data_IF_662787579648
#
_entry.id   IF_662787579648
#
_cell.length_a   1.000
_cell.length_b   1.000
_cell.length_c   1.000
_cell.angle_alpha   90.00
_cell.angle_beta   90.00
_cell.angle_gamma   90.00
#
_symmetry.space_group_name_H-M   'P 1'
#
loop_
_entity.id
_entity.type
_entity.pdbx_description
1 polymer ?
#
# COMPACT_ATOMS: atom_id res chain seq x y z
N UNK A 1 -6.08 10.91 -11.18
CA UNK A 1 -5.67 12.24 -10.58
C UNK A 1 -5.77 11.28 -9.35
N UNK A 2 -4.58 12.00 -8.33
CA UNK A 2 -4.88 11.42 -6.64
C UNK A 2 -5.58 12.15 -6.15
N UNK A 3 -5.85 11.88 -5.32
CA UNK A 3 -6.96 12.41 -3.99
C UNK A 3 -6.13 12.54 -2.69
N UNK A 4 -5.94 13.66 -2.21
CA UNK A 4 -5.70 13.72 -0.83
C UNK A 4 -6.82 13.30 0.61
N UNK A 5 -6.48 12.13 1.61
CA UNK A 5 -7.59 12.51 2.13
C UNK A 5 -7.52 12.05 3.17
N UNK A 6 -8.22 12.39 4.64
CA UNK A 6 -7.95 12.26 5.82
C UNK A 6 -9.17 11.94 6.41
N UNK A 7 -8.45 10.74 7.18
CA UNK A 7 -9.65 9.73 7.83
C UNK A 7 -9.30 9.96 9.34
N UNK A 8 -10.11 9.22 10.62
CA UNK A 8 -9.83 9.35 11.92
C UNK A 8 -9.28 8.22 12.10
N UNK A 9 -8.26 7.46 13.37
CA UNK A 9 -7.86 6.32 13.72
C UNK A 9 -8.86 5.43 13.75
N UNK A 10 -8.55 3.93 13.74
CA UNK A 10 -9.86 3.03 13.48
C UNK A 10 -10.41 2.93 11.97
N UNK A 11 -10.11 3.68 11.00
CA UNK A 11 -10.91 3.52 9.81
C UNK A 11 -10.64 2.73 9.39
N UNK A 12 -10.57 1.51 8.54
CA UNK A 12 -10.33 0.73 8.10
C UNK A 12 -10.33 1.02 6.21
N UNK A 13 -9.19 1.25 5.81
CA UNK A 13 -8.95 1.76 4.38
C UNK A 13 -9.05 0.66 3.17
N UNK A 14 -8.33 -0.76 3.44
CA UNK A 14 -8.67 -1.88 2.63
C UNK A 14 -9.37 -3.10 3.75
N UNK A 15 -10.23 -4.02 3.03
CA UNK A 15 -10.24 -5.20 4.32
C UNK A 15 -10.25 -6.57 3.07
N UNK A 16 -9.73 -7.19 3.61
CA UNK A 16 -9.10 -8.26 3.44
C UNK A 16 -10.09 -9.17 2.43
N UNK A 17 -10.19 -9.49 1.19
CA UNK A 17 -11.03 -10.74 0.30
C UNK A 17 -12.05 -9.35 -0.59
N UNK A 18 -11.92 -8.25 -0.22
CA UNK A 18 -12.27 -7.18 -0.87
C UNK A 18 -11.88 -6.47 -1.89
N UNK A 19 -12.56 -6.84 -3.50
CA UNK A 19 -11.81 -5.95 -4.35
C UNK A 19 -11.58 -4.52 -4.52
N UNK A 20 -10.13 -4.12 -4.83
CA UNK A 20 -9.62 -2.90 -4.96
C UNK A 20 -8.74 -2.56 -6.12
N UNK A 21 -8.70 -1.53 -6.28
CA UNK A 21 -7.60 -1.25 -7.51
C UNK A 21 -7.36 0.28 -7.17
N UNK A 22 -7.30 0.44 -5.85
CA UNK A 22 -6.45 2.10 -5.70
C UNK A 22 -5.24 1.63 -4.64
N UNK A 23 -4.50 2.56 -4.77
CA UNK A 23 -2.89 2.17 -4.84
C UNK A 23 -3.21 3.75 -3.57
N UNK A 24 -2.31 3.55 -2.57
CA UNK A 24 -2.70 4.71 -1.17
C UNK A 24 -0.90 5.25 -0.86
N UNK A 25 -1.08 6.25 -0.69
CA UNK A 25 0.06 6.74 -0.11
C UNK A 25 0.66 7.88 0.97
N UNK A 26 1.09 7.14 2.08
CA UNK A 26 0.53 7.80 3.39
C UNK A 26 1.64 9.00 3.36
N UNK A 27 0.67 10.49 3.58
CA UNK A 27 1.16 11.55 3.61
C UNK A 27 1.71 11.62 5.30
N UNK A 28 1.03 11.06 6.11
CA UNK A 28 0.60 11.43 7.89
C UNK A 28 0.01 10.15 8.43
N UNK A 29 0.83 10.05 9.58
CA UNK A 29 0.20 8.91 10.14
C UNK A 29 0.61 6.85 10.10
N UNK A 30 -0.03 6.53 11.09
CA UNK A 30 0.43 5.35 10.74
C UNK A 30 -1.34 4.44 10.15
N UNK A 31 -0.69 3.16 9.93
CA UNK A 31 -1.45 1.97 9.62
C UNK A 31 -0.83 0.88 10.19
N UNK A 32 -1.81 -0.43 10.41
CA UNK A 32 -1.81 -1.54 10.71
C UNK A 32 -2.50 -2.19 9.42
N UNK A 33 -1.80 -3.53 9.40
CA UNK A 33 -1.81 -4.20 8.43
C UNK A 33 -1.83 -5.67 8.93
N UNK A 34 -3.36 -6.18 8.70
CA UNK A 34 -3.81 -7.19 9.67
C UNK A 34 -4.11 -8.18 8.41
N UNK A 35 -3.70 -9.80 9.05
CA UNK A 35 -4.51 -10.72 8.56
C UNK A 35 -4.90 -11.96 9.26
N UNK A 36 -6.22 -12.33 8.91
CA UNK A 36 -7.11 -12.98 9.79
C UNK A 36 -6.96 -12.88 11.52
N UNK A 37 -6.70 -10.96 11.80
CA UNK A 37 -6.70 -10.78 13.07
C UNK A 37 -5.84 -10.63 13.67
N UNK A 38 -4.48 -10.99 12.76
CA UNK A 38 -3.07 -10.79 13.31
C UNK A 38 -2.26 -9.76 12.54
N UNK A 39 -1.36 -9.05 12.75
CA UNK A 39 -1.05 -7.66 12.60
C UNK A 39 0.66 -8.15 11.80
N UNK A 40 0.24 -8.21 10.76
CA UNK A 40 1.75 -8.62 9.80
C UNK A 40 2.65 -7.55 9.70
N UNK A 41 2.01 -5.97 9.75
CA UNK A 41 2.91 -4.78 9.54
C UNK A 41 2.43 -3.87 9.89
N UNK A 42 3.15 -2.82 9.78
CA UNK A 42 3.15 -1.25 10.19
C UNK A 42 3.19 -0.49 9.13
N UNK A 43 3.01 0.45 8.41
CA UNK A 43 3.25 1.15 7.28
C UNK A 43 3.03 2.62 7.86
N UNK A 44 3.80 3.68 7.79
CA UNK A 44 4.41 5.12 7.94
C UNK A 44 4.00 6.17 6.76
N UNK A 45 4.30 7.73 7.40
CA UNK A 45 4.72 8.70 6.26
C UNK A 45 5.56 8.01 5.41
N UNK A 46 5.36 8.28 4.22
CA UNK A 46 6.46 7.91 3.08
C UNK A 46 6.50 6.49 2.49
N UNK A 47 5.67 5.77 3.12
CA UNK A 47 5.25 4.39 2.43
C UNK A 47 3.96 4.47 1.97
N UNK A 48 3.84 3.33 1.34
CA UNK A 48 2.77 2.84 0.75
C UNK A 48 2.21 1.25 0.73
N UNK A 49 0.91 1.27 0.02
CA UNK A 49 -0.20 0.25 0.18
C UNK A 49 -0.92 -0.36 -0.26
N UNK A 50 -1.44 -1.43 -1.27
CA UNK A 50 -1.80 -1.53 -1.89
C UNK A 50 -1.97 -1.95 -3.33
N UNK A 51 -0.38 -1.87 -3.43
CA UNK A 51 0.10 -1.82 -4.87
C UNK A 51 -0.06 -2.75 -5.63
N UNK A 52 -0.25 -4.32 -5.07
CA UNK A 52 -1.04 -5.61 -5.65
C UNK A 52 -2.07 -5.27 -6.98
N UNK A 53 -2.96 -4.26 -6.15
CA UNK A 53 -4.19 -3.88 -6.55
C UNK A 53 -4.23 -3.52 -8.33
N UNK A 54 -2.71 -2.71 -8.30
CA UNK A 54 -1.73 -1.63 -9.54
C UNK A 54 -1.80 -2.65 -11.10
N UNK A 55 -1.65 -4.33 -10.39
CA UNK A 55 -0.51 -5.14 -11.18
C UNK A 55 -1.46 -6.19 -11.58
N UNK A 56 -2.57 -6.73 -10.33
CA UNK A 56 -3.29 -8.23 -10.48
C UNK A 56 -4.80 -7.42 -9.82
N UNK A 57 -6.10 -8.23 -10.38
CA UNK A 57 -6.93 -7.92 -10.23
C UNK A 57 -7.28 -9.30 -9.21
N UNK A 58 -6.99 -9.14 -8.21
CA UNK A 58 -7.01 -10.11 -7.47
C UNK A 58 -7.93 -9.59 -5.83
N UNK A 59 -8.34 -10.39 -4.79
CA UNK A 59 -8.98 -9.82 -3.80
C UNK A 59 -7.79 -8.76 -2.71
N UNK A 60 -8.36 -8.51 -2.18
CA UNK A 60 -7.23 -7.47 -1.04
C UNK A 60 -6.77 -8.58 -0.23
N UNK A 61 -5.46 -8.99 0.14
CA UNK A 61 -4.86 -9.74 1.24
C UNK A 61 -5.04 -9.69 2.40
N UNK A 62 -5.19 -8.53 2.72
CA UNK A 62 -4.75 -8.02 4.17
C UNK A 62 -5.69 -6.81 4.47
N UNK A 63 -6.08 -6.77 5.83
CA UNK A 63 -7.07 -5.43 6.10
C UNK A 63 -6.04 -4.18 6.30
N UNK A 64 -5.91 -3.07 6.11
CA UNK A 64 -5.33 -2.57 6.25
C UNK A 64 -6.47 -0.97 7.02
N UNK A 65 -5.67 -1.09 8.60
CA UNK A 65 -6.70 -0.20 9.02
C UNK A 65 -6.03 1.34 9.70
N UNK A 66 -6.16 2.64 10.07
CA UNK A 66 -5.64 4.02 10.46
C UNK A 66 -5.40 3.36 11.86
N UNK A 67 -4.62 3.55 12.37
CA UNK A 67 -4.12 3.58 13.71
C UNK A 67 -3.86 4.33 14.23
N UNK A 68 -3.75 5.86 13.59
CA UNK A 68 -3.68 7.08 14.45
C UNK A 68 -4.74 7.67 13.27
N UNK A 69 -4.78 9.18 13.47
CA UNK A 69 -5.05 9.77 12.20
C UNK A 69 -4.62 10.27 11.09
N UNK A 70 -5.00 9.75 10.23
CA UNK A 70 -4.15 9.59 8.59
C UNK A 70 -4.50 10.46 7.60
N UNK A 71 -3.28 10.92 6.99
CA UNK A 71 -3.34 11.87 5.50
C UNK A 71 -2.64 11.05 4.43
N UNK A 72 -3.05 10.80 3.86
CA UNK A 72 -2.97 9.48 2.30
C UNK A 72 -3.46 10.05 1.05
N UNK A 73 -2.50 9.87 0.05
CA UNK A 73 -2.95 9.98 -1.11
C UNK A 73 -3.36 8.57 -2.00
N UNK A 74 -4.67 8.46 -2.70
CA UNK A 74 -5.20 7.35 -3.28
C UNK A 74 -5.28 7.86 -4.41
N UNK A 75 -4.27 6.90 -5.58
CA UNK A 75 -4.16 6.78 -6.72
C UNK A 75 -5.18 5.48 -7.18
N UNK A 76 -5.44 5.34 -8.50
CA UNK A 76 -6.31 4.41 -9.67
C UNK A 76 -4.70 4.21 -10.29
N UNK A 77 -4.94 2.88 -10.99
CA UNK A 77 -3.86 1.78 -11.68
C UNK A 77 -3.79 3.04 -12.75
N UNK A 78 -5.18 3.83 -13.15
CA UNK A 78 -4.58 4.70 -14.55
C UNK A 78 -3.63 5.96 -13.82
N UNK A 79 -3.79 6.47 -12.61
CA UNK A 79 -3.11 7.25 -12.17
C UNK A 79 -1.81 7.63 -11.78
N UNK A 80 -1.46 6.08 -11.26
CA UNK A 80 -0.08 5.45 -11.06
C UNK A 80 0.66 5.22 -12.44
N UNK A 81 -0.20 4.77 -13.86
CA UNK A 81 0.38 4.43 -14.88
C UNK A 81 1.04 5.79 -15.45
N UNK A 82 0.18 6.90 -15.37
CA UNK A 82 0.60 8.12 -15.73
C UNK A 82 1.77 8.60 -14.79
N UNK A 83 1.57 8.35 -13.55
CA UNK A 83 2.44 8.99 -12.62
C UNK A 83 3.96 8.21 -13.44
N UNK A 84 4.21 7.21 -13.07
CA UNK A 84 5.18 6.56 -13.72
C UNK A 84 5.84 6.96 -15.21
N UNK A 85 5.05 6.99 -15.94
CA UNK A 85 5.35 7.49 -17.53
C UNK A 85 6.33 8.79 -17.43
N UNK A 86 5.46 10.27 -16.66
CA UNK A 86 5.80 11.32 -16.08
C UNK A 86 7.21 11.31 -15.15
N UNK A 87 7.33 10.62 -14.32
CA UNK A 87 8.45 10.55 -13.29
C UNK A 87 9.01 8.95 -13.68
N UNK A 88 10.11 8.57 -14.66
CA UNK A 88 10.65 7.25 -14.28
C UNK A 88 11.61 6.69 -13.19
N UNK A 89 11.84 7.60 -12.48
CA UNK A 89 12.33 7.26 -11.31
C UNK A 89 11.33 6.69 -10.08
N UNK A 90 10.27 7.11 -10.46
CA UNK A 90 9.32 6.65 -9.36
C UNK A 90 8.67 5.15 -9.29
N UNK A 91 8.92 4.19 -10.89
CA UNK A 91 8.68 3.33 -11.29
C UNK A 91 10.30 2.35 -10.06
N UNK A 92 11.39 2.79 -10.19
CA UNK A 92 12.50 2.22 -9.74
C UNK A 92 11.88 2.32 -8.46
N UNK A 93 11.47 3.40 -7.49
CA UNK A 93 11.25 3.60 -6.11
C UNK A 93 10.20 2.41 -5.43
N UNK A 94 9.48 2.62 -6.40
CA UNK A 94 8.32 1.13 -6.33
C UNK A 94 8.90 0.02 -6.29
N UNK A 95 9.77 -0.84 -7.12
CA UNK A 95 10.45 -1.97 -7.51
C UNK A 95 11.18 -2.46 -6.31
N UNK A 96 12.14 -1.04 -5.73
CA UNK A 96 12.52 -1.47 -4.94
C UNK A 96 12.05 -1.81 -3.56
N UNK A 97 11.25 -1.11 -2.99
CA UNK A 97 10.23 -0.76 -1.84
C UNK A 97 9.48 -2.39 -1.89
N UNK A 98 9.21 -3.07 -3.12
CA UNK A 98 8.54 -4.60 -3.23
C UNK A 98 9.51 -5.03 -2.81
N UNK A 99 10.98 -4.89 -2.93
CA UNK A 99 11.92 -5.96 -3.02
C UNK A 99 12.16 -6.54 -1.86
N UNK A 100 11.84 -4.80 -1.23
CA UNK A 100 12.40 -5.11 0.42
C UNK A 100 11.65 -6.25 1.16
N UNK A 101 10.15 -5.60 1.06
CA UNK A 101 9.28 -6.14 1.59
C UNK A 101 8.77 -7.64 1.32
N UNK A 102 9.30 -8.20 0.30
CA UNK A 102 9.45 -9.41 -0.61
C UNK A 102 10.56 -9.87 0.84
N UNK A 103 11.75 -9.85 1.01
CA UNK A 103 12.38 -10.08 1.45
C UNK A 103 12.56 -10.10 3.44
N UNK A 104 11.78 -9.03 3.70
CA UNK A 104 11.36 -9.22 5.29
C UNK A 104 10.27 -10.54 5.54
N UNK A 105 9.65 -10.61 4.65
CA UNK A 105 8.14 -11.58 4.97
C UNK A 105 8.91 -13.04 4.26
N UNK A 106 10.11 -13.37 3.60
CA UNK A 106 10.69 -14.48 2.95
C UNK A 106 11.53 -14.79 4.51
N UNK A 107 11.77 -16.39 4.57
CA UNK A 107 12.61 -16.85 5.17
C UNK A 107 13.89 -17.86 3.85
N UNK A 108 13.39 -17.62 2.88
CA UNK A 108 13.83 -18.61 1.55
C UNK A 108 14.71 -17.63 0.82
N UNK A 109 16.08 -17.90 1.41
CA UNK A 109 17.74 -17.78 1.18
C UNK A 109 17.82 -17.26 -0.47
N UNK A 110 16.76 -18.04 -1.49
CA UNK A 110 17.19 -17.87 -2.64
C UNK A 110 16.60 -16.77 -3.32
N UNK A 111 16.00 -16.17 -2.45
CA UNK A 111 15.25 -14.50 -2.56
C UNK A 111 16.36 -13.29 -2.20
N UNK A 112 17.43 -13.95 -1.79
CA UNK A 112 18.55 -12.80 -1.36
C UNK A 112 19.15 -12.18 -2.38
#
# INVERSE_FOLDING_TARGET
MSEDVEVPAGKALCKEGETGQEFFVIVDGEVDVTKNGKRLARRAAGEFFGEIALLEETPRMATVTARTPLRFFVLTRKDFRQLIRDNPGVERKVLRALARRLVEVSDDPTLA
#
